data_IF_835792836738
#
_entry.id   IF_835792836738
#
_cell.length_a   1.000
_cell.length_b   1.000
_cell.length_c   1.000
_cell.angle_alpha   90.00
_cell.angle_beta   90.00
_cell.angle_gamma   90.00
#
_symmetry.space_group_name_H-M   'P 1'
#
loop_
_entity.id
_entity.type
_entity.pdbx_description
1 polymer ?
#
# COMPACT_ATOMS: atom_id res chain seq x y z
N UNK A 1 -23.36 32.97 33.25
CA UNK A 1 -24.19 31.74 32.84
C UNK A 1 -23.94 31.27 31.03
N UNK A 2 -23.09 31.23 31.00
CA UNK A 2 -22.15 30.56 29.69
C UNK A 2 -22.24 29.00 29.89
N UNK A 3 -21.54 28.62 30.68
CA UNK A 3 -21.20 27.10 31.61
C UNK A 3 -22.07 26.21 31.78
N UNK A 4 -23.50 26.70 31.79
CA UNK A 4 -24.51 25.89 31.82
C UNK A 4 -25.08 25.31 30.71
N UNK A 5 -25.05 25.90 29.38
CA UNK A 5 -25.40 25.93 28.10
C UNK A 5 -24.67 24.88 27.35
N UNK A 6 -23.57 25.04 27.94
CA UNK A 6 -22.90 24.00 26.63
C UNK A 6 -22.80 22.41 27.20
N UNK A 7 -22.69 22.18 28.60
CA UNK A 7 -22.90 20.96 29.42
C UNK A 7 -24.66 20.50 28.95
N UNK A 8 -25.72 21.04 28.70
CA UNK A 8 -27.09 20.64 28.15
C UNK A 8 -27.01 20.30 26.81
N UNK A 9 -26.38 21.33 26.05
CA UNK A 9 -25.75 21.00 24.59
C UNK A 9 -25.39 19.58 24.13
N UNK A 10 -23.99 19.46 25.17
CA UNK A 10 -23.31 18.16 24.83
C UNK A 10 -24.49 16.94 25.51
N UNK A 11 -24.98 17.24 26.13
CA UNK A 11 -25.93 16.00 26.72
C UNK A 11 -26.95 15.87 25.92
N UNK A 12 -27.82 17.28 25.36
CA UNK A 12 -28.82 16.70 24.17
C UNK A 12 -28.32 16.31 22.70
N UNK A 13 -26.82 16.41 22.55
CA UNK A 13 -26.26 15.56 21.09
C UNK A 13 -25.55 14.12 21.58
N UNK A 14 -25.92 13.94 22.18
CA UNK A 14 -25.25 12.53 23.23
C UNK A 14 -26.67 11.46 23.18
N UNK A 15 -27.51 12.49 23.62
CA UNK A 15 -28.69 11.30 23.94
C UNK A 15 -29.64 11.53 22.41
N UNK A 16 -29.30 12.42 21.26
CA UNK A 16 -29.91 12.37 19.97
C UNK A 16 -28.65 11.05 19.44
N UNK A 17 -27.71 11.05 19.68
CA UNK A 17 -27.14 10.38 19.22
C UNK A 17 -27.62 8.62 19.68
N UNK A 18 -27.53 8.18 21.20
CA UNK A 18 -28.49 6.99 21.80
C UNK A 18 -29.60 6.55 21.19
N UNK A 19 -30.76 7.92 20.43
CA UNK A 19 -31.92 7.52 19.24
C UNK A 19 -31.93 6.91 19.10
N UNK A 20 -30.58 7.00 17.93
CA UNK A 20 -30.37 6.28 16.89
C UNK A 20 -30.26 4.00 17.00
N UNK A 21 -30.36 3.81 18.31
CA UNK A 21 -30.09 2.89 18.64
C UNK A 21 -31.05 2.17 19.27
N UNK A 22 -32.57 2.55 19.30
CA UNK A 22 -33.77 1.27 19.33
C UNK A 22 -34.04 0.37 18.29
N UNK A 23 -33.56 -0.86 18.11
CA UNK A 23 -34.36 -1.46 17.10
C UNK A 23 -35.79 -1.13 17.53
N UNK A 24 -36.78 -1.10 16.63
CA UNK A 24 -38.01 -0.53 16.14
C UNK A 24 -39.21 -1.73 16.79
N UNK A 25 -37.97 -2.79 16.82
CA UNK A 25 -38.78 -4.14 17.41
C UNK A 25 -40.18 -4.27 18.49
N UNK A 26 -39.89 -2.94 18.94
CA UNK A 26 -40.87 -2.99 20.81
C UNK A 26 -41.99 -2.06 20.87
N UNK A 27 -42.48 -2.26 19.78
CA UNK A 27 -44.21 -1.90 19.13
C UNK A 27 -44.92 -2.51 18.32
N UNK A 28 -44.61 -4.13 19.13
CA UNK A 28 -45.32 -5.14 18.71
C UNK A 28 -46.23 -5.39 19.64
N UNK A 29 -47.21 -4.77 19.86
CA UNK A 29 -48.10 -4.90 21.25
C UNK A 29 -49.44 -4.14 21.39
N UNK A 30 -49.88 -3.54 20.39
CA UNK A 30 -50.96 -2.96 20.51
C UNK A 30 -52.03 -2.93 18.91
N UNK A 31 -52.43 -3.94 18.30
CA UNK A 31 -53.22 -3.64 17.16
C UNK A 31 -54.88 -5.03 17.61
N UNK A 32 -55.89 -4.03 18.34
CA UNK A 32 -56.67 -4.78 18.60
C UNK A 32 -57.49 -4.89 16.79
N UNK A 33 -57.53 -6.36 16.82
CA UNK A 33 -59.07 -6.43 15.37
C UNK A 33 -59.81 -6.42 15.87
N UNK A 34 -60.60 -5.19 15.57
CA UNK A 34 -61.65 -4.92 15.91
C UNK A 34 -62.88 -5.52 14.44
N UNK A 35 -64.01 -6.22 14.92
CA UNK A 35 -64.43 -7.11 13.70
C UNK A 35 -65.60 -6.17 13.29
N UNK A 36 -65.47 -5.69 11.97
CA UNK A 36 -66.31 -4.99 10.90
C UNK A 36 -65.82 -5.91 9.76
N UNK A 37 -66.90 -6.52 9.41
CA UNK A 37 -66.90 -7.19 7.61
C UNK A 37 -67.03 -5.58 6.72
N UNK A 38 -65.78 -4.79 6.20
CA UNK A 38 -65.23 -4.15 5.04
C UNK A 38 -63.99 -4.45 4.63
N UNK A 39 -64.00 -4.48 3.38
CA UNK A 39 -62.85 -4.44 2.38
C UNK A 39 -61.54 -4.41 3.13
N UNK A 40 -60.83 -5.14 3.53
CA UNK A 40 -59.49 -5.18 4.84
C UNK A 40 -58.50 -3.89 3.16
N UNK A 41 -58.05 -3.15 3.65
CA UNK A 41 -57.47 -2.43 2.68
C UNK A 41 -55.66 -3.27 3.43
N UNK A 42 -55.03 -4.14 2.43
CA UNK A 42 -54.52 -5.20 2.55
C UNK A 42 -52.84 -3.96 2.59
N UNK A 43 -52.34 -3.49 3.70
CA UNK A 43 -51.37 -2.76 4.08
C UNK A 43 -50.56 -3.89 3.73
N UNK A 44 -49.57 -3.47 2.43
CA UNK A 44 -48.49 -3.97 2.21
C UNK A 44 -47.05 -4.00 3.44
N UNK A 45 -47.49 -4.82 4.18
CA UNK A 45 -46.76 -4.97 5.17
C UNK A 45 -45.34 -5.83 4.56
N UNK A 46 -44.16 -5.19 4.42
CA UNK A 46 -43.28 -5.55 4.02
C UNK A 46 -41.98 -6.11 5.16
N UNK A 47 -42.21 -7.69 5.18
CA UNK A 47 -41.50 -8.50 6.14
C UNK A 47 -40.37 -7.78 6.65
N UNK A 48 -39.73 -7.89 7.93
CA UNK A 48 -38.58 -7.27 8.31
C UNK A 48 -37.63 -8.00 7.52
N UNK A 49 -36.93 -7.42 6.78
CA UNK A 49 -35.79 -7.85 5.85
C UNK A 49 -34.51 -8.14 6.86
N UNK A 50 -33.29 -9.22 6.73
CA UNK A 50 -32.53 -9.35 7.64
C UNK A 50 -31.30 -8.72 7.25
N UNK A 51 -30.46 -7.72 7.80
CA UNK A 51 -29.15 -7.00 7.32
C UNK A 51 -28.09 -7.38 8.09
N UNK A 52 -27.01 -7.16 7.39
CA UNK A 52 -26.13 -6.90 8.36
C UNK A 52 -25.57 -5.49 8.05
N UNK A 53 -24.92 -4.55 9.26
CA UNK A 53 -24.18 -3.57 9.27
C UNK A 53 -23.31 -4.02 9.74
N UNK A 54 -21.91 -3.56 8.72
CA UNK A 54 -20.61 -3.40 8.80
C UNK A 54 -20.42 -1.98 8.85
N UNK A 55 -19.94 -1.93 10.61
CA UNK A 55 -18.88 -0.46 10.65
C UNK A 55 -17.33 -0.85 10.24
N UNK A 56 -16.67 0.01 9.30
CA UNK A 56 -15.11 -0.03 9.42
C UNK A 56 -14.68 0.87 10.34
N UNK A 57 -13.59 0.07 10.91
CA UNK A 57 -13.05 1.13 11.99
C UNK A 57 -11.60 0.95 11.88
N UNK A 58 -11.08 2.18 11.75
CA UNK A 58 -9.42 2.68 11.77
C UNK A 58 -9.13 3.59 13.04
N UNK A 59 -8.06 3.12 13.99
CA UNK A 59 -7.43 3.83 14.78
C UNK A 59 -8.12 4.67 15.74
N UNK A 60 -9.70 3.75 16.16
CA UNK A 60 -10.52 4.20 17.29
C UNK A 60 -11.72 5.08 16.52
N UNK A 61 -11.87 5.37 15.20
CA UNK A 61 -12.99 5.97 14.58
C UNK A 61 -13.01 5.05 13.77
N UNK A 62 -14.37 5.68 13.13
CA UNK A 62 -15.31 5.01 11.89
C UNK A 62 -14.86 5.56 10.87
N UNK A 63 -14.87 5.04 9.88
CA UNK A 63 -14.01 5.20 8.00
C UNK A 63 -15.29 4.93 7.46
N UNK A 64 -16.03 4.16 7.73
CA UNK A 64 -17.28 4.09 6.87
C UNK A 64 -18.34 2.97 7.51
N UNK A 65 -19.25 2.90 7.14
CA UNK A 65 -20.46 2.11 7.24
C UNK A 65 -21.31 1.99 6.43
N UNK A 66 -21.45 0.28 6.31
CA UNK A 66 -22.34 -0.55 5.24
C UNK A 66 -23.11 -1.41 4.86
N UNK A 67 -24.35 -1.21 5.08
CA UNK A 67 -25.70 -2.00 5.09
C UNK A 67 -25.78 -2.88 4.11
N UNK A 68 -25.97 -4.14 3.84
CA UNK A 68 -26.31 -5.01 2.86
C UNK A 68 -27.28 -6.26 3.38
N UNK A 69 -27.75 -6.70 2.23
CA UNK A 69 -28.66 -7.98 2.68
C UNK A 69 -27.86 -9.05 2.35
N UNK A 70 -28.96 -10.24 2.46
CA UNK A 70 -28.27 -11.48 1.73
C UNK A 70 -27.89 -11.72 -0.01
N UNK A 71 -26.87 -11.91 -0.23
CA UNK A 71 -26.47 -11.55 -1.58
C UNK A 71 -26.10 -10.52 -2.00
N UNK A 72 -26.16 -9.70 -1.54
CA UNK A 72 -25.39 -8.56 -1.50
C UNK A 72 -23.97 -8.80 -1.29
N UNK A 73 -22.92 -7.01 -1.94
CA UNK A 73 -21.65 -7.09 -1.59
C UNK A 73 -21.08 -6.02 -0.83
N UNK A 74 -19.84 -6.38 -0.46
CA UNK A 74 -19.01 -4.94 0.35
C UNK A 74 -18.70 -4.04 -0.79
N UNK A 75 -17.98 -2.88 -0.66
CA UNK A 75 -17.79 -2.68 -1.59
C UNK A 75 -16.56 -1.84 -0.60
N UNK A 76 -15.35 -1.89 -1.19
CA UNK A 76 -14.07 -1.49 -0.32
C UNK A 76 -13.96 -0.11 0.09
N UNK A 77 -14.16 0.18 1.49
CA UNK A 77 -13.68 1.72 1.54
C UNK A 77 -12.07 1.75 0.92
N UNK A 78 -12.77 3.72 1.73
CA UNK A 78 -10.79 3.89 1.38
C UNK A 78 -10.05 3.24 2.11
N UNK A 79 -8.85 3.37 1.97
CA UNK A 79 -7.98 2.72 2.79
C UNK A 79 -7.61 4.03 4.01
N UNK A 80 -7.37 3.47 5.26
CA UNK A 80 -6.98 4.37 6.05
C UNK A 80 -5.79 4.42 5.91
N UNK A 81 -5.36 5.89 6.28
CA UNK A 81 -3.95 6.07 6.19
C UNK A 81 -3.18 5.95 7.95
N UNK A 82 -1.87 5.56 8.32
CA UNK A 82 -1.23 5.49 9.37
C UNK A 82 0.34 5.83 9.56
N UNK A 83 1.02 6.59 10.23
CA UNK A 83 2.34 6.76 9.28
C UNK A 83 3.01 5.71 10.33
N UNK A 84 4.50 5.01 9.27
CA UNK A 84 5.31 4.22 9.31
C UNK A 84 4.45 3.18 9.01
N UNK A 85 2.89 2.78 8.32
CA UNK A 85 2.64 1.77 7.98
C UNK A 85 1.74 1.50 6.54
N UNK A 86 1.86 0.39 6.26
CA UNK A 86 1.09 0.16 5.01
C UNK A 86 -0.42 -0.50 6.12
N UNK A 87 -1.64 -0.10 4.84
CA UNK A 87 -2.78 -0.80 5.23
C UNK A 87 -2.31 -2.05 4.38
N UNK A 88 -3.23 -3.08 5.31
CA UNK A 88 -3.37 -4.88 4.85
C UNK A 88 -4.28 -5.31 4.72
N UNK A 89 -5.45 -4.43 5.51
CA UNK A 89 -6.78 -4.91 4.73
C UNK A 89 -7.84 -4.73 5.94
N UNK A 90 -9.10 -4.79 5.70
CA UNK A 90 -10.40 -5.13 6.31
C UNK A 90 -10.47 -5.81 7.22
N UNK A 91 -10.16 -6.50 8.75
CA UNK A 91 -10.70 -8.12 9.18
C UNK A 91 -11.85 -8.02 10.29
N UNK A 92 -12.54 -9.02 10.03
CA UNK A 92 -13.63 -9.42 11.02
C UNK A 92 -12.89 -10.45 11.99
N UNK A 93 -12.26 -9.91 13.16
CA UNK A 93 -11.96 -11.02 14.27
C UNK A 93 -10.33 -11.37 13.19
N UNK A 94 -9.81 -12.59 13.13
CA UNK A 94 -8.55 -13.19 12.44
C UNK A 94 -9.15 -13.05 10.40
N UNK A 95 -10.60 -13.41 10.24
CA UNK A 95 -10.56 -13.20 9.15
C UNK A 95 -10.40 -12.02 8.07
N UNK A 96 -9.55 -11.99 6.77
CA UNK A 96 -9.73 -10.89 6.16
C UNK A 96 -10.96 -10.99 5.11
N UNK A 97 -11.76 -9.65 5.37
CA UNK A 97 -12.67 -9.34 4.30
C UNK A 97 -12.26 -8.91 2.69
N UNK A 98 -13.55 -9.59 2.27
CA UNK A 98 -13.13 -9.93 0.91
C UNK A 98 -14.44 -8.66 0.15
N UNK A 99 -13.84 -7.75 -1.00
CA UNK A 99 -15.20 -7.02 -1.08
C UNK A 99 -15.72 -7.43 -2.68
N UNK A 100 -16.48 -6.89 -3.40
CA UNK A 100 -17.12 -6.80 -4.76
C UNK A 100 -17.82 -8.20 -4.84
N UNK A 101 -18.46 -7.89 -5.66
CA UNK A 101 -19.82 -9.05 -6.72
C UNK A 101 -18.92 -10.56 -6.61
N UNK A 102 -17.99 -10.72 -6.84
CA UNK A 102 -17.45 -11.61 -6.63
C UNK A 102 -17.45 -12.78 -4.89
N UNK A 103 -17.64 -11.84 -4.11
CA UNK A 103 -17.70 -12.11 -2.72
C UNK A 103 -18.91 -11.49 -2.35
N UNK A 104 -20.49 -12.35 -2.45
CA UNK A 104 -21.20 -12.25 -1.85
C UNK A 104 -21.55 -12.32 -0.33
N UNK A 105 -22.39 -11.46 0.74
CA UNK A 105 -22.46 -11.87 1.86
C UNK A 105 -24.03 -12.70 2.14
N UNK A 106 -23.24 -13.61 2.57
CA UNK A 106 -24.84 -14.46 3.43
C UNK A 106 -25.21 -13.84 4.58
N UNK A 107 -26.53 -13.36 4.71
CA UNK A 107 -27.46 -12.72 5.60
C UNK A 107 -28.84 -13.76 6.25
N UNK A 108 -28.08 -14.21 7.34
CA UNK A 108 -29.65 -15.30 7.82
C UNK A 108 -30.31 -14.76 9.08
N UNK A 109 -29.40 -13.31 9.61
CA UNK A 109 -30.27 -12.87 11.05
C UNK A 109 -29.55 -10.78 10.62
N UNK A 110 -30.74 -10.02 11.50
CA UNK A 110 -29.83 -9.07 11.69
C UNK A 110 -28.86 -9.03 12.92
N UNK A 111 -27.65 -8.23 12.04
CA UNK A 111 -26.20 -8.49 13.00
C UNK A 111 -26.03 -7.05 12.56
N UNK A 112 -24.77 -6.59 13.83
CA UNK A 112 -23.95 -5.41 13.35
C UNK A 112 -22.30 -5.98 13.74
N UNK A 113 -21.53 -5.78 12.77
CA UNK A 113 -20.35 -6.26 12.42
C UNK A 113 -19.23 -5.09 12.73
N UNK A 114 -18.50 -5.59 13.45
CA UNK A 114 -17.22 -4.21 13.26
C UNK A 114 -16.06 -5.15 12.45
N UNK A 115 -15.72 -3.91 11.46
CA UNK A 115 -14.80 -4.53 11.00
C UNK A 115 -13.42 -3.52 10.76
N UNK A 116 -12.31 -3.97 11.36
CA UNK A 116 -11.07 -3.31 11.96
C UNK A 116 -10.24 -3.56 11.02
N UNK A 117 -9.17 -2.62 10.52
CA UNK A 117 -8.37 -1.85 9.68
C UNK A 117 -7.06 -2.50 10.34
N UNK A 118 -6.28 -3.90 9.71
CA UNK A 118 -4.90 -4.00 10.42
C UNK A 118 -4.28 -2.92 9.25
N UNK A 119 -2.77 -3.32 10.13
CA UNK A 119 -1.61 -2.42 9.56
C UNK A 119 -0.06 -3.08 9.60
N UNK A 120 0.46 -2.95 8.70
CA UNK A 120 1.77 -3.71 8.89
C UNK A 120 2.63 -2.21 8.56
N UNK A 121 3.98 -2.90 9.55
CA UNK A 121 4.65 -1.91 9.44
C UNK A 121 5.81 -1.80 8.80
N UNK A 122 5.72 -0.51 8.03
CA UNK A 122 6.89 -0.56 7.22
C UNK A 122 8.35 0.26 7.21
N UNK A 123 9.20 0.26 6.94
CA UNK A 123 10.36 0.74 6.99
C UNK A 123 10.56 1.84 5.47
N UNK A 124 11.46 2.83 5.23
CA UNK A 124 11.19 3.22 4.20
C UNK A 124 13.42 3.47 3.65
N UNK A 125 13.44 3.04 2.62
CA UNK A 125 14.88 2.96 2.61
C UNK A 125 14.86 4.41 0.77
N UNK A 126 15.79 5.35 1.65
CA UNK A 126 15.94 6.75 0.90
C UNK A 126 17.13 6.39 -0.12
N UNK A 127 17.51 5.84 -1.13
CA UNK A 127 18.39 6.60 -2.16
C UNK A 127 18.74 7.95 -1.88
N UNK A 128 19.85 8.60 -1.81
CA UNK A 128 20.73 10.08 -2.06
C UNK A 128 20.71 9.68 -3.41
N UNK A 129 21.12 11.37 -3.74
CA UNK A 129 21.80 11.64 -5.20
C UNK A 129 23.55 11.72 -5.28
N UNK A 130 23.62 11.94 -4.13
CA UNK A 130 25.00 12.38 -3.54
C UNK A 130 25.38 12.14 -2.14
N UNK A 131 26.66 12.10 -2.14
CA UNK A 131 27.33 11.45 -0.77
C UNK A 131 28.70 13.03 -0.43
N UNK A 132 29.10 12.54 0.65
CA UNK A 132 30.23 13.88 0.81
C UNK A 132 29.46 14.72 2.12
N UNK A 133 30.53 15.94 2.55
CA UNK A 133 29.96 16.56 3.67
C UNK A 133 29.16 17.51 3.55
N UNK A 134 28.54 18.04 1.93
CA UNK A 134 27.67 18.94 1.66
C UNK A 134 26.42 18.40 2.13
N UNK A 135 25.96 16.74 2.20
CA UNK A 135 25.04 15.74 2.15
C UNK A 135 24.43 15.78 0.83
N UNK A 136 23.33 15.16 0.44
CA UNK A 136 22.69 14.25 -0.55
C UNK A 136 20.79 15.09 -0.49
N UNK A 137 20.47 14.79 -1.96
CA UNK A 137 19.06 14.88 -1.45
C UNK A 137 18.58 13.54 -1.48
N UNK A 138 17.43 13.26 -1.25
CA UNK A 138 16.11 12.00 -1.73
C UNK A 138 16.26 11.93 -3.20
N UNK A 139 16.86 10.49 -3.97
CA UNK A 139 15.93 10.94 -5.23
C UNK A 139 14.93 9.82 -5.32
N UNK A 140 14.91 9.16 -5.18
CA UNK A 140 14.48 7.48 -4.72
C UNK A 140 14.11 7.40 -3.37
N UNK A 141 12.52 6.75 -2.92
CA UNK A 141 12.12 5.89 -2.22
C UNK A 141 11.94 4.96 -2.35
N UNK A 142 11.86 3.95 -0.98
CA UNK A 142 11.24 2.69 -1.55
C UNK A 142 10.69 2.29 -0.29
N UNK A 143 9.90 0.99 -0.09
CA UNK A 143 9.65 0.43 1.19
C UNK A 143 9.29 -0.70 1.27
N UNK A 144 9.05 -1.42 2.54
CA UNK A 144 8.56 -2.13 2.88
C UNK A 144 8.88 -3.00 4.30
N UNK A 145 8.76 -4.53 4.43
CA UNK A 145 8.17 -4.68 5.86
C UNK A 145 9.75 -5.05 5.99
N UNK A 146 10.29 -5.47 7.39
CA UNK A 146 11.68 -5.86 8.07
C UNK A 146 11.78 -7.19 7.36
N UNK A 147 13.06 -7.50 6.47
CA UNK A 147 13.44 -8.71 6.02
C UNK A 147 13.08 -8.79 4.40
N UNK A 148 12.24 -7.68 3.49
CA UNK A 148 11.76 -7.69 2.79
C UNK A 148 13.19 -6.82 1.69
N UNK A 149 13.57 -6.97 0.41
CA UNK A 149 14.74 -6.61 -0.21
C UNK A 149 14.02 -5.70 -1.55
N UNK A 150 15.00 -4.85 -1.23
CA UNK A 150 15.34 -3.39 -2.43
C UNK A 150 16.11 -3.65 -3.36
N UNK A 151 15.51 -3.68 -5.15
CA UNK A 151 16.64 -3.76 -5.39
C UNK A 151 17.60 -2.33 -5.77
N UNK A 152 19.05 -2.48 -5.69
CA UNK A 152 19.55 -1.07 -5.92
C UNK A 152 19.91 -0.47 -7.51
N UNK A 153 19.93 -1.82 -8.33
CA UNK A 153 20.14 -1.28 -9.61
C UNK A 153 19.34 -1.18 -10.89
N UNK A 154 18.19 -0.79 -10.13
CA UNK A 154 16.65 -0.09 -10.88
C UNK A 154 17.17 1.56 -10.47
N UNK A 155 17.72 2.28 -9.70
CA UNK A 155 18.22 3.44 -9.24
C UNK A 155 19.50 4.25 -10.08
N UNK A 156 18.63 4.30 -11.07
CA UNK A 156 19.69 5.34 -12.23
C UNK A 156 19.93 6.47 -11.82
N UNK A 157 21.23 7.48 -11.55
CA UNK A 157 20.67 8.54 -11.00
C UNK A 157 21.14 9.40 -12.18
N UNK A 158 20.14 10.70 -12.48
CA UNK A 158 20.84 11.41 -14.02
C UNK A 158 22.60 12.35 -13.61
N UNK A 159 23.79 11.69 -13.39
CA UNK A 159 24.65 12.05 -13.66
C UNK A 159 25.61 12.32 -15.01
N UNK A 160 25.81 12.80 -15.03
CA UNK A 160 27.01 13.49 -16.41
C UNK A 160 27.88 11.81 -16.95
N UNK A 161 27.87 11.74 -18.20
CA UNK A 161 27.87 10.85 -19.19
C UNK A 161 29.21 10.45 -18.80
N UNK A 162 30.41 11.12 -18.15
CA UNK A 162 31.40 10.65 -17.36
C UNK A 162 31.69 9.96 -16.58
N UNK A 163 30.55 9.75 -15.55
CA UNK A 163 30.26 9.35 -14.11
C UNK A 163 29.29 8.01 -13.64
N UNK A 164 29.80 7.08 -13.47
CA UNK A 164 28.97 6.29 -12.67
C UNK A 164 28.67 5.81 -11.41
N UNK A 165 27.73 5.25 -10.93
CA UNK A 165 27.31 4.75 -9.84
C UNK A 165 27.79 3.96 -9.74
N UNK A 166 28.99 3.51 -8.55
CA UNK A 166 29.55 1.87 -8.45
C UNK A 166 29.19 1.67 -7.31
N UNK A 167 28.21 1.77 -6.65
CA UNK A 167 28.26 1.34 -5.20
C UNK A 167 26.74 2.20 -4.77
N UNK A 168 26.35 1.47 -3.53
CA UNK A 168 25.06 1.97 -2.33
C UNK A 168 25.81 2.02 -1.49
N UNK A 169 25.81 2.50 -0.53
CA UNK A 169 26.34 2.44 1.14
C UNK A 169 25.61 2.90 2.16
N UNK A 170 25.59 2.40 3.33
CA UNK A 170 24.78 2.76 4.41
C UNK A 170 25.20 4.07 4.97
N UNK A 171 26.05 4.30 4.98
CA UNK A 171 26.56 6.30 5.18
C UNK A 171 27.34 6.77 4.43
N UNK A 172 27.17 8.18 4.53
CA UNK A 172 27.12 9.41 3.91
C UNK A 172 29.45 9.08 3.67
N UNK A 173 30.09 8.76 4.51
CA UNK A 173 31.59 8.84 4.29
C UNK A 173 31.97 7.44 3.42
N UNK A 174 30.81 6.91 2.46
CA UNK A 174 30.98 5.75 1.81
C UNK A 174 31.79 4.62 2.56
N UNK A 175 32.07 4.50 3.89
CA UNK A 175 32.51 3.27 4.38
C UNK A 175 32.35 2.15 4.79
N UNK A 176 33.74 1.13 4.70
CA UNK A 176 32.96 -0.20 4.66
C UNK A 176 32.86 -0.66 3.02
N UNK A 177 31.86 -2.05 2.87
CA UNK A 177 31.82 -2.56 1.77
C UNK A 177 30.32 -2.10 1.24
N UNK A 178 30.41 -1.80 0.51
CA UNK A 178 28.71 -1.41 -0.83
C UNK A 178 27.82 -2.20 -0.49
N UNK A 179 26.24 -2.00 -0.45
CA UNK A 179 25.23 -2.96 -0.56
C UNK A 179 25.54 -3.41 -1.85
N UNK A 180 25.12 -4.54 -1.76
CA UNK A 180 25.17 -5.13 -3.04
C UNK A 180 23.79 -5.38 -4.12
N UNK A 181 23.52 -6.22 -4.81
CA UNK A 181 21.86 -5.64 -6.28
C UNK A 181 20.69 -5.12 -5.29
N UNK A 182 20.78 -5.36 -4.27
CA UNK A 182 19.49 -5.40 -3.40
C UNK A 182 20.03 -4.97 -1.76
N UNK A 183 19.54 -4.68 -1.26
CA UNK A 183 19.08 -3.84 0.22
C UNK A 183 18.08 -4.74 1.30
N UNK A 184 18.58 -5.55 2.17
CA UNK A 184 17.25 -5.83 3.34
C UNK A 184 16.67 -4.89 4.12
N UNK A 185 15.61 -4.94 4.52
CA UNK A 185 14.96 -3.70 5.10
C UNK A 185 15.40 -4.34 6.36
N UNK A 186 15.45 -3.40 7.22
CA UNK A 186 15.64 -3.70 8.76
C UNK A 186 14.60 -2.86 9.61
N UNK A 187 14.80 -2.73 10.75
CA UNK A 187 13.84 -2.53 11.90
C UNK A 187 14.24 -1.02 12.12
N UNK A 188 14.29 -0.37 10.86
CA UNK A 188 14.24 1.39 11.10
C UNK A 188 14.55 2.01 9.60
N UNK A 189 14.27 3.21 9.22
CA UNK A 189 14.77 3.84 7.59
C UNK A 189 16.36 3.79 7.56
N UNK A 190 16.25 3.77 6.09
CA UNK A 190 17.50 3.43 6.06
C UNK A 190 17.85 4.48 4.87
N UNK A 191 19.31 5.86 5.31
CA UNK A 191 19.41 6.16 3.89
C UNK A 191 20.59 4.95 3.20
N UNK A 192 21.18 5.08 1.22
CA UNK A 192 21.62 4.51 1.32
C UNK A 192 22.36 5.85 -0.10
N UNK A 193 23.65 5.88 -0.17
CA UNK A 193 24.70 6.75 -0.36
C UNK A 193 25.65 6.25 -1.68
N UNK A 194 25.48 6.97 -3.04
CA UNK A 194 26.13 6.43 -4.22
C UNK A 194 27.62 6.55 -3.62
N UNK A 195 27.98 5.98 -4.27
CA UNK A 195 29.75 6.27 -4.93
C UNK A 195 29.35 6.63 -6.47
N UNK A 196 29.57 7.45 -6.72
CA UNK A 196 30.02 8.36 -7.84
C UNK A 196 31.28 8.54 -8.04
N UNK A 197 31.65 7.80 -9.25
CA UNK A 197 33.15 7.73 -9.92
C UNK A 197 32.89 8.08 -11.39
N UNK A 198 34.36 8.93 -11.42
CA UNK A 198 34.87 9.72 -12.63
C UNK A 198 35.06 8.75 -13.90
N UNK A 199 34.84 8.31 -14.98
CA UNK A 199 35.71 7.30 -15.91
C UNK A 199 34.73 7.40 -17.16
N UNK A 200 34.86 6.07 -17.94
CA UNK A 200 34.39 6.09 -19.50
C UNK A 200 33.26 4.74 -19.89
N UNK A 201 32.64 5.34 -20.78
CA UNK A 201 32.01 3.97 -21.17
C UNK A 201 32.28 3.19 -22.19
N UNK A 202 32.18 1.82 -22.08
CA UNK A 202 32.94 1.09 -23.18
C UNK A 202 31.53 0.64 -23.75
N UNK A 203 30.74 0.83 -25.20
CA UNK A 203 29.47 0.91 -25.56
C UNK A 203 30.55 -1.01 -26.90
N UNK A 204 29.15 -0.91 -26.62
CA UNK A 204 29.42 -3.22 -27.15
C UNK A 204 28.44 -3.03 -28.54
N UNK A 205 28.98 -2.96 -29.61
CA UNK A 205 27.71 -2.78 -30.70
C UNK A 205 28.18 -4.62 -31.32
N UNK A 206 26.52 -5.09 -31.35
CA UNK A 206 26.51 -6.24 -31.69
C UNK A 206 26.10 -7.13 -33.12
N UNK A 207 25.98 -5.80 -34.03
CA UNK A 207 25.83 -5.92 -35.25
C UNK A 207 23.93 -5.69 -35.23
N UNK A 208 23.06 -5.95 -36.37
CA UNK A 208 21.74 -6.20 -36.40
C UNK A 208 21.61 -7.72 -36.32
N UNK A 209 20.09 -8.05 -35.24
CA UNK A 209 19.55 -8.72 -34.97
C UNK A 209 20.67 -9.33 -33.50
N UNK A 210 21.43 -8.87 -33.36
CA UNK A 210 22.45 -8.68 -32.39
C UNK A 210 22.21 -9.08 -30.73
N UNK A 211 22.57 -10.07 -29.97
CA UNK A 211 22.15 -9.98 -28.44
C UNK A 211 22.52 -8.09 -27.83
N UNK A 212 21.50 -7.46 -27.19
CA UNK A 212 22.10 -5.92 -26.19
C UNK A 212 22.91 -6.75 -25.54
N UNK A 213 23.90 -5.55 -25.21
CA UNK A 213 24.91 -5.51 -24.18
C UNK A 213 25.24 -4.23 -23.18
N UNK A 214 24.82 -4.59 -22.02
CA UNK A 214 24.90 -3.18 -21.29
C UNK A 214 26.40 -2.71 -21.69
N UNK A 215 26.40 -0.97 -21.95
CA UNK A 215 27.74 -0.12 -21.64
C UNK A 215 28.49 -0.59 -20.38
N UNK A 216 29.22 -0.74 -20.30
CA UNK A 216 30.66 -1.01 -19.56
C UNK A 216 31.24 0.03 -18.63
N UNK A 217 31.11 0.67 -17.45
CA UNK A 217 31.81 1.78 -17.21
C UNK A 217 33.15 1.27 -16.96
N UNK A 218 34.14 2.27 -16.83
CA UNK A 218 35.59 1.88 -16.51
C UNK A 218 36.48 3.42 -15.96
N UNK A 219 36.58 2.81 -14.55
CA UNK A 219 37.07 4.22 -13.94
C UNK A 219 38.97 4.03 -14.41
N UNK A 220 39.15 5.20 -14.53
CA UNK A 220 40.98 5.61 -15.12
C UNK A 220 42.02 5.06 -14.47
N UNK A 221 41.70 4.04 -13.37
CA UNK A 221 43.00 3.27 -13.11
C UNK A 221 42.40 1.78 -13.28
N UNK A 222 41.26 1.75 -13.65
CA UNK A 222 40.69 0.24 -13.97
C UNK A 222 40.93 -0.47 -15.27
N UNK A 223 41.03 -1.63 -15.41
CA UNK A 223 40.92 -2.39 -17.28
C UNK A 223 39.65 -2.67 -17.35
N UNK A 224 39.57 -2.97 -18.71
CA UNK A 224 38.33 -3.02 -19.27
C UNK A 224 38.37 -4.98 -19.10
N UNK A 225 36.62 -5.37 -18.78
CA UNK A 225 36.60 -6.73 -19.14
C UNK A 225 36.08 -6.98 -20.66
N UNK A 226 36.14 -8.41 -20.14
CA UNK A 226 35.78 -8.99 -21.54
C UNK A 226 34.28 -9.03 -21.55
N UNK A 227 33.32 -8.37 -21.92
CA UNK A 227 31.43 -9.00 -21.72
C UNK A 227 31.20 -10.03 -22.32
N UNK A 228 29.79 -10.72 -22.14
CA UNK A 228 29.72 -11.84 -22.46
C UNK A 228 29.41 -12.07 -23.86
N UNK A 229 29.59 -13.16 -24.74
CA UNK A 229 29.78 -13.54 -25.91
C UNK A 229 28.31 -12.76 -26.43
N UNK A 230 28.21 -11.68 -27.43
CA UNK A 230 26.33 -11.82 -27.79
C UNK A 230 26.43 -12.95 -28.93
N UNK A 231 24.70 -13.39 -28.59
CA UNK A 231 24.67 -13.91 -29.92
C UNK A 231 23.53 -13.43 -30.90
N UNK A 232 23.70 -14.26 -32.23
CA UNK A 232 23.17 -13.29 -33.62
C UNK A 232 22.75 -14.87 -34.37
N UNK A 233 21.44 -15.10 -34.66
CA UNK A 233 21.28 -16.29 -35.56
C UNK A 233 21.68 -16.02 -36.73
N UNK A 234 22.56 -17.51 -36.77
CA UNK A 234 22.80 -17.63 -38.28
C UNK A 234 24.56 -17.84 -38.30
N UNK A 235 24.95 -17.14 -37.15
CA UNK A 235 26.67 -16.84 -36.84
C UNK A 235 26.88 -17.17 -35.76
N UNK A 236 28.57 -17.49 -35.79
CA UNK A 236 29.45 -18.06 -34.23
C UNK A 236 29.96 -16.68 -34.32
N UNK A 237 29.79 -16.30 -32.68
CA UNK A 237 30.91 -15.18 -32.25
C UNK A 237 32.40 -15.35 -32.31
N UNK A 238 33.05 -14.62 -32.47
CA UNK A 238 34.93 -14.97 -33.17
C UNK A 238 35.53 -14.26 -31.79
N UNK A 239 35.53 -12.72 -31.78
CA UNK A 239 35.92 -11.70 -30.73
C UNK A 239 35.48 -10.58 -31.04
N UNK A 240 35.70 -9.73 -29.99
CA UNK A 240 35.58 -8.21 -29.89
C UNK A 240 36.69 -7.43 -30.50
N UNK A 241 36.51 -6.69 -31.58
CA UNK A 241 37.62 -5.98 -32.06
C UNK A 241 37.23 -4.05 -31.87
N UNK A 242 38.25 -3.43 -31.88
CA UNK A 242 37.78 -1.60 -31.75
C UNK A 242 37.56 -0.96 -33.56
N UNK A 243 36.59 -0.24 -32.98
CA UNK A 243 35.71 0.37 -34.62
C UNK A 243 37.39 1.28 -35.11
#
# INVERSE_FOLDING_TARGET
MKIKLRKIIALTLTFIMLLGIVPIDVLAGLITTDYSEGFGIKGIVNPPVNTHTYTFVADGGTVDTQIVKDGEYLTEPQAPEKEGHRFAGWFVGSEQLLFGPSNPITVTQTEAITATARFEQIYYVFFMDSAGATGGNVFRTKSGATGEQVSTGDVKLPIGSTHAVTGWYTNQNLTGSPVGASYTIGTANQQLWPKIEEGNYVYFISGEQGTYIEPQFVPPADVTQEPAAPTRPGYTFSHWSLT
#
